data_IF_614853374252
#
_entry.id   IF_614853374252
#
_cell.length_a   1.000
_cell.length_b   1.000
_cell.length_c   1.000
_cell.angle_alpha   90.00
_cell.angle_beta   90.00
_cell.angle_gamma   90.00
#
_symmetry.space_group_name_H-M   'P 1'
#
loop_
_entity.id
_entity.type
_entity.pdbx_description
1 polymer ?
#
# COMPACT_ATOMS: atom_id res chain seq x y z
N UNK A 1 -2.51 0.49 -7.61
CA UNK A 1 -1.51 -0.21 -7.57
C UNK A 1 -0.28 0.55 -6.98
N UNK A 2 0.81 0.45 -6.18
CA UNK A 2 1.47 1.32 -5.77
C UNK A 2 3.56 0.32 -5.53
N UNK A 3 4.27 0.30 -6.56
CA UNK A 3 5.23 -0.47 -6.22
C UNK A 3 6.78 0.24 -6.57
N UNK A 4 7.62 -0.48 -5.34
CA UNK A 4 9.14 0.16 -5.56
C UNK A 4 9.78 -1.22 -6.17
N UNK A 5 10.15 -0.77 -7.49
CA UNK A 5 10.73 -1.82 -7.99
C UNK A 5 11.48 -2.17 -9.22
N UNK A 6 12.47 -2.36 -9.52
CA UNK A 6 12.84 -2.80 -10.91
C UNK A 6 12.39 -3.39 -12.19
N UNK A 7 11.43 -4.42 -11.68
CA UNK A 7 11.18 -5.31 -12.98
C UNK A 7 9.59 -5.97 -12.71
N UNK A 8 8.83 -6.54 -13.45
CA UNK A 8 7.42 -7.44 -12.57
C UNK A 8 7.83 -8.21 -12.13
N UNK A 9 9.05 -8.89 -11.80
CA UNK A 9 9.48 -10.03 -11.48
C UNK A 9 10.49 -9.78 -10.42
N UNK A 10 11.28 -8.27 -10.26
CA UNK A 10 12.17 -8.17 -8.71
C UNK A 10 11.64 -6.72 -8.12
N UNK A 11 11.65 -6.55 -6.89
CA UNK A 11 11.04 -5.57 -5.98
C UNK A 11 11.34 -5.39 -4.95
N UNK A 12 11.32 -4.26 -3.97
CA UNK A 12 11.29 -4.36 -2.87
C UNK A 12 10.30 -4.24 -2.15
N UNK A 13 9.15 -3.46 -2.45
CA UNK A 13 7.82 -3.39 -2.28
C UNK A 13 6.96 -3.42 -2.91
N UNK A 14 5.93 -4.07 -2.64
CA UNK A 14 4.47 -3.51 -3.65
C UNK A 14 3.12 -3.79 -2.67
N UNK A 15 2.05 -2.67 -2.96
CA UNK A 15 0.77 -2.37 -3.02
C UNK A 15 -0.31 -2.51 -3.58
N UNK A 16 -0.63 -3.70 -4.00
CA UNK A 16 -1.31 -4.28 -5.19
C UNK A 16 -3.05 -4.86 -4.56
N UNK A 17 -3.45 -5.33 -5.83
CA UNK A 17 -4.74 -5.50 -5.79
C UNK A 17 -4.87 -7.26 -6.61
N UNK A 18 -5.71 -7.91 -6.08
CA UNK A 18 -5.68 -9.21 -6.67
C UNK A 18 -7.42 -9.33 -6.68
N UNK A 19 -7.85 -9.16 -7.59
CA UNK A 19 -9.30 -9.73 -7.49
C UNK A 19 -10.06 -8.57 -6.64
N UNK A 20 -10.86 -9.50 -5.70
CA UNK A 20 -11.34 -8.50 -4.42
C UNK A 20 -10.48 -8.46 -2.59
N UNK A 21 -9.17 -9.01 -3.15
CA UNK A 21 -8.04 -9.20 -2.12
C UNK A 21 -7.02 -7.77 -2.28
N UNK A 22 -5.82 -7.13 -1.16
CA UNK A 22 -5.45 -6.31 -1.32
C UNK A 22 -4.08 -7.68 -1.37
N UNK A 23 -2.84 -7.12 -1.70
CA UNK A 23 -1.85 -7.89 -1.94
C UNK A 23 -0.48 -7.22 -1.41
N UNK A 24 0.12 -7.32 -0.18
CA UNK A 24 1.32 -6.68 0.34
C UNK A 24 2.58 -7.76 -0.17
N UNK A 25 3.45 -7.09 -0.96
CA UNK A 25 4.65 -8.04 -1.53
C UNK A 25 5.95 -6.96 -1.07
N UNK A 26 6.95 -8.24 -0.06
CA UNK A 26 7.77 -7.11 0.51
C UNK A 26 9.09 -8.14 0.78
N UNK A 27 10.15 -7.99 0.17
CA UNK A 27 11.69 -8.20 0.02
C UNK A 27 12.37 -8.36 1.61
N UNK A 28 12.90 -9.28 1.80
CA UNK A 28 13.61 -9.68 2.93
C UNK A 28 14.55 -10.80 2.78
N UNK A 29 15.34 -10.84 3.74
CA UNK A 29 16.31 -12.09 4.16
C UNK A 29 15.35 -13.15 4.42
N UNK A 30 13.77 -13.21 4.45
CA UNK A 30 13.02 -14.28 4.09
C UNK A 30 11.66 -14.45 2.98
N UNK A 31 11.88 -13.33 2.37
CA UNK A 31 11.04 -13.85 0.94
C UNK A 31 12.37 -13.86 -0.27
N UNK A 32 11.44 -14.20 -1.40
CA UNK A 32 12.44 -14.18 -2.52
C UNK A 32 12.60 -12.74 -3.19
N UNK A 33 13.59 -12.26 -4.29
CA UNK A 33 13.55 -11.34 -4.72
C UNK A 33 12.40 -10.58 -5.33
N UNK A 34 11.09 -11.16 -5.35
CA UNK A 34 10.15 -10.83 -6.10
C UNK A 34 9.26 -10.37 -4.73
N UNK A 35 9.42 -10.33 -3.54
CA UNK A 35 8.57 -10.46 -2.12
C UNK A 35 8.21 -11.37 -1.92
N UNK A 36 7.80 -12.41 -2.34
CA UNK A 36 7.04 -13.79 -2.07
C UNK A 36 7.62 -14.36 -1.04
N UNK A 37 6.69 -15.47 -0.14
CA UNK A 37 5.23 -15.58 -0.51
C UNK A 37 4.24 -13.83 -0.32
N UNK A 38 3.43 -13.42 -1.20
CA UNK A 38 2.87 -12.06 -0.64
C UNK A 38 1.71 -12.98 0.33
N UNK A 39 1.82 -11.22 0.94
CA UNK A 39 0.62 -11.09 1.91
C UNK A 39 -0.94 -10.76 1.49
N UNK A 40 -2.33 -11.57 1.47
CA UNK A 40 -2.94 -11.62 0.79
C UNK A 40 -4.17 -11.48 2.42
N UNK A 41 -4.83 -10.16 1.47
CA UNK A 41 -6.42 -10.34 2.60
C UNK A 41 -7.19 -11.31 1.75
N UNK A 42 -7.95 -12.06 3.26
CA UNK A 42 -8.96 -13.29 3.00
C UNK A 42 -10.25 -12.79 1.84
N UNK A 43 -9.99 -14.14 0.72
CA UNK A 43 -10.46 -14.28 -0.21
C UNK A 43 -12.48 -14.08 -0.05
N UNK A 44 -12.86 -14.57 0.87
CA UNK A 44 -14.31 -14.79 1.49
C UNK A 44 -14.39 -13.19 1.99
N UNK A 45 -13.77 -12.55 2.28
CA UNK A 45 -13.87 -10.86 3.08
C UNK A 45 -14.10 -9.98 2.02
N UNK A 46 -13.73 -9.79 0.67
CA UNK A 46 -14.31 -9.07 -0.62
C UNK A 46 -13.76 -7.84 0.25
N UNK A 47 -12.30 -7.77 0.63
CA UNK A 47 -12.21 -6.13 1.28
C UNK A 47 -12.03 -5.23 0.13
N UNK A 48 -11.37 -5.72 -1.16
CA UNK A 48 -11.08 -4.43 -2.12
C UNK A 48 -12.62 -4.09 -2.93
N UNK A 49 -12.64 -2.80 -2.84
CA UNK A 49 -13.93 -2.30 -3.28
C UNK A 49 -13.66 -1.27 -4.60
N UNK A 50 -14.77 -0.92 -5.25
CA UNK A 50 -14.58 -0.26 -6.51
C UNK A 50 -14.81 1.31 -5.58
N UNK A 51 -15.25 2.04 -4.28
CA UNK A 51 -15.47 2.44 -3.34
C UNK A 51 -14.21 3.37 -3.37
N UNK A 52 -13.39 4.64 -2.94
CA UNK A 52 -12.33 5.08 -2.53
C UNK A 52 -12.42 4.56 -1.29
N UNK A 53 -11.33 3.60 -1.00
CA UNK A 53 -10.57 2.94 0.07
C UNK A 53 -9.38 3.76 0.80
N UNK A 54 -9.02 4.00 1.80
CA UNK A 54 -7.71 4.33 2.72
C UNK A 54 -7.26 2.76 2.88
N UNK A 55 -6.14 2.63 2.48
CA UNK A 55 -4.83 1.42 2.17
C UNK A 55 -3.86 1.26 2.56
N UNK A 56 -3.39 0.79 3.59
CA UNK A 56 -2.21 0.71 4.35
C UNK A 56 -1.71 -0.79 4.33
N UNK A 57 -0.08 -0.71 3.95
CA UNK A 57 0.92 -1.30 4.23
C UNK A 57 1.72 -1.57 4.96
N UNK A 58 2.28 -1.95 6.06
CA UNK A 58 3.17 -1.68 7.10
C UNK A 58 3.58 -3.25 7.15
N UNK A 59 5.11 -2.59 7.18
CA UNK A 59 6.52 -3.80 7.55
C UNK A 59 6.87 -3.68 9.11
N UNK A 60 7.30 -4.77 9.47
CA UNK A 60 8.13 -4.74 10.90
C UNK A 60 8.80 -5.63 11.17
N UNK A 61 10.38 -5.58 11.21
CA UNK A 61 11.30 -6.82 10.53
C UNK A 61 11.13 -8.26 11.75
N UNK A 62 10.11 -7.90 12.89
CA UNK A 62 9.39 -8.83 13.67
C UNK A 62 8.21 -9.74 13.33
N UNK A 63 7.22 -8.73 13.43
CA UNK A 63 5.77 -9.34 12.89
C UNK A 63 5.20 -9.11 11.75
N UNK A 64 6.60 -8.89 10.81
CA UNK A 64 6.15 -8.56 9.37
C UNK A 64 5.26 -8.09 8.69
N UNK A 65 4.51 -8.23 7.62
CA UNK A 65 3.39 -7.19 6.83
C UNK A 65 2.19 -6.99 7.56
N UNK A 66 1.75 -5.98 7.32
CA UNK A 66 -0.15 -6.42 8.26
C UNK A 66 -0.47 -4.72 7.09
N UNK A 67 -1.85 -5.57 7.04
CA UNK A 67 -2.39 -4.59 5.89
C UNK A 67 -4.02 -3.88 6.42
N UNK A 68 -4.02 -3.23 6.74
CA UNK A 68 -5.20 -2.13 7.01
C UNK A 68 -5.84 -1.90 5.59
N UNK A 69 -7.07 -1.74 5.98
CA UNK A 69 -8.36 -0.84 5.22
C UNK A 69 -9.24 -0.09 5.86
N UNK A 70 -9.27 0.96 5.49
CA UNK A 70 -10.02 2.17 5.90
C UNK A 70 -9.94 2.26 7.74
N UNK A 71 -8.83 2.56 8.23
CA UNK A 71 -8.43 2.59 9.47
C UNK A 71 -8.50 0.91 10.13
N UNK A 72 -8.59 -0.12 9.39
CA UNK A 72 -9.18 -1.77 10.40
C UNK A 72 -7.92 -2.33 10.12
N UNK A 73 -7.05 -3.16 10.88
CA UNK A 73 -6.48 -4.26 10.20
C UNK A 73 -7.38 -5.25 9.71
N UNK A 74 -6.73 -6.24 8.52
CA UNK A 74 -7.73 -7.05 8.40
C UNK A 74 -7.46 -8.28 8.56
N UNK A 75 -6.70 -8.51 9.53
CA UNK A 75 -6.58 -9.84 10.52
C UNK A 75 -5.36 -10.57 10.11
N UNK A 76 -5.17 -10.49 8.41
CA UNK A 76 -4.64 -11.92 8.12
C UNK A 76 -2.89 -11.99 8.32
N UNK A 77 -2.45 -13.06 8.25
CA UNK A 77 -1.38 -13.06 8.51
C UNK A 77 -0.27 -13.09 7.66
N UNK A 78 1.04 -12.73 8.03
CA UNK A 78 2.07 -12.58 6.58
C UNK A 78 2.86 -14.27 6.44
N UNK A 79 2.54 -14.96 5.69
CA UNK A 79 2.84 -15.84 5.78
C UNK A 79 4.87 -16.12 5.37
N UNK A 80 5.40 -15.03 5.30
CA UNK A 80 6.61 -15.36 5.40
C UNK A 80 7.64 -13.98 6.44
N UNK A 81 6.38 -13.96 7.62
CA UNK A 81 6.97 -13.42 8.74
C UNK A 81 7.84 -12.05 8.74
N UNK A 82 8.71 -11.44 9.52
CA UNK A 82 9.29 -10.47 9.79
C UNK A 82 10.90 -11.12 9.17
N UNK A 83 11.69 -9.80 8.82
CA UNK A 83 13.24 -10.25 8.21
C UNK A 83 13.59 -8.70 7.92
N UNK A 84 15.00 -8.89 8.05
CA UNK A 84 15.86 -7.65 6.97
C UNK A 84 15.49 -7.62 6.14
N UNK A 85 15.51 -6.06 5.79
CA UNK A 85 15.44 -5.51 4.13
C UNK A 85 17.15 -4.56 3.83
N UNK A 86 17.80 -5.64 4.57
CA UNK A 86 19.59 -5.13 4.04
C UNK A 86 19.08 -5.26 2.33
N UNK A 87 19.15 -5.99 2.23
CA UNK A 87 18.99 -6.51 0.14
C UNK A 87 17.94 -6.03 -0.57
N UNK A 88 17.44 -4.44 0.23
CA UNK A 88 17.12 -3.61 -0.45
C UNK A 88 17.15 -2.73 -1.48
N UNK A 89 17.33 -2.87 -3.02
CA UNK A 89 17.93 -1.55 -4.01
C UNK A 89 17.34 -0.54 -3.78
N UNK A 90 18.57 0.59 -3.74
CA UNK A 90 17.65 2.09 -3.77
C UNK A 90 18.10 2.66 -4.97
N UNK A 91 18.38 1.77 -6.13
CA UNK A 91 17.73 2.13 -7.70
C UNK A 91 16.58 1.52 -8.08
N UNK A 92 15.93 1.14 -7.61
CA UNK A 92 14.19 1.20 -8.17
C UNK A 92 13.72 1.94 -8.40
N UNK A 93 12.50 1.88 -8.81
CA UNK A 93 12.00 3.18 -9.23
C UNK A 93 10.57 3.06 -8.20
N UNK A 94 10.10 4.42 -7.91
CA UNK A 94 8.75 4.53 -7.25
C UNK A 94 7.66 4.28 -8.28
N UNK A 95 6.90 3.58 -8.46
CA UNK A 95 5.47 3.85 -9.61
C UNK A 95 4.10 3.40 -8.61
N UNK A 96 3.61 4.14 -9.43
CA UNK A 96 2.03 3.89 -8.91
C UNK A 96 1.01 4.20 -10.01
N UNK A 97 -0.05 3.31 -9.73
CA UNK A 97 -0.93 2.94 -11.08
C UNK A 97 -0.27 2.02 -12.47
N UNK A 98 0.78 1.58 -12.35
CA UNK A 98 1.54 0.60 -13.05
C UNK A 98 2.36 -0.17 -12.89
N UNK A 99 3.17 -1.06 -13.73
CA UNK A 99 4.22 -1.30 -13.16
C UNK A 99 5.84 -0.93 -14.04
N UNK A 100 6.94 -1.02 -13.25
CA UNK A 100 7.85 -0.38 -14.54
C UNK A 100 7.97 -0.38 -15.98
N UNK A 101 7.35 -1.69 -16.43
CA UNK A 101 7.07 -2.35 -17.26
C UNK A 101 6.00 -2.09 -18.43
N UNK A 102 5.25 -0.97 -17.88
CA UNK A 102 4.16 -0.21 -18.27
C UNK A 102 2.91 -1.08 -18.41
N UNK A 103 2.95 -2.66 -18.37
CA UNK A 103 1.90 -3.38 -19.01
C UNK A 103 1.03 -3.72 -18.10
N UNK A 104 0.89 -3.41 -16.81
CA UNK A 104 -0.09 -3.75 -15.76
C UNK A 104 -0.37 -2.80 -15.10
N UNK A 105 -1.23 -2.05 -16.38
CA UNK A 105 -1.83 -0.37 -15.85
C UNK A 105 -2.87 -0.78 -14.17
N UNK A 106 -3.03 -0.10 -13.87
CA UNK A 106 -4.38 -0.19 -12.64
C UNK A 106 -5.19 0.84 -12.83
N UNK A 107 -6.69 0.08 -13.06
CA UNK A 107 -7.69 1.36 -13.56
C UNK A 107 -8.13 2.24 -12.64
N UNK A 108 -7.82 2.90 -11.29
CA UNK A 108 -8.50 3.51 -10.26
C UNK A 108 -7.86 4.71 -10.24
N UNK A 109 -8.18 5.48 -8.92
CA UNK A 109 -7.80 6.61 -8.95
C UNK A 109 -7.13 6.73 -7.14
N UNK A 110 -6.23 7.05 -7.32
CA UNK A 110 -5.19 7.56 -6.08
C UNK A 110 -4.83 9.39 -5.78
N UNK A 111 -6.14 9.69 -4.21
CA UNK A 111 -6.15 10.73 -3.97
C UNK A 111 -5.07 11.52 -3.30
N UNK A 112 -4.53 10.53 -2.75
CA UNK A 112 -3.13 10.03 -1.62
C UNK A 112 -2.03 9.23 -1.78
N UNK A 113 -0.98 9.68 -1.51
CA UNK A 113 -0.06 8.68 -1.64
C UNK A 113 1.53 9.09 -0.19
N UNK A 114 1.05 8.16 0.21
CA UNK A 114 2.71 8.75 1.29
C UNK A 114 3.53 7.27 1.83
N UNK A 115 4.86 7.56 2.28
CA UNK A 115 6.14 6.50 2.48
C UNK A 115 6.13 6.60 4.09
N UNK A 116 6.09 6.23 4.68
CA UNK A 116 6.75 6.49 5.98
C UNK A 116 8.21 4.99 6.36
N UNK A 117 9.03 6.05 7.16
CA UNK A 117 10.35 5.27 7.38
C UNK A 117 9.88 4.28 8.64
N UNK A 118 8.47 4.12 8.99
CA UNK A 118 8.61 3.37 10.38
C UNK A 118 7.18 2.73 10.12
N UNK A 119 6.86 1.23 10.75
CA UNK A 119 5.47 0.47 10.31
C UNK A 119 4.63 1.27 11.95
N UNK A 120 3.60 2.18 10.84
CA UNK A 120 2.61 2.63 11.98
C UNK A 120 1.95 1.99 12.90
N UNK A 121 1.46 2.49 14.06
CA UNK A 121 0.59 1.88 14.89
C UNK A 121 -0.97 2.09 14.29
N UNK A 122 -1.57 1.05 14.60
CA UNK A 122 -3.06 1.18 14.60
C UNK A 122 -3.90 2.23 14.92
N UNK A 123 -3.45 2.61 15.65
CA UNK A 123 -3.59 4.38 16.11
C UNK A 123 -3.40 5.20 15.54
N UNK A 124 -2.37 5.72 14.98
CA UNK A 124 -2.07 6.37 13.87
C UNK A 124 -2.32 5.92 12.10
N UNK A 125 -2.67 4.92 12.14
CA UNK A 125 -3.38 4.55 10.78
C UNK A 125 -4.81 4.70 10.85
N UNK A 126 -5.74 4.73 12.13
CA UNK A 126 -7.08 5.11 12.53
C UNK A 126 -6.85 6.96 12.40
N UNK A 127 -5.90 7.52 13.41
CA UNK A 127 -5.63 8.87 13.04
C UNK A 127 -6.07 9.08 11.30
N UNK A 128 -4.99 8.84 10.95
CA UNK A 128 -4.60 8.77 9.20
C UNK A 128 -5.76 8.79 8.69
N UNK A 129 -6.49 7.69 8.63
CA UNK A 129 -7.75 7.17 8.43
C UNK A 129 -8.52 8.65 8.47
N UNK A 130 -9.35 9.17 9.41
CA UNK A 130 -10.08 9.91 9.81
C UNK A 130 -9.69 11.43 9.73
N UNK A 131 -8.73 11.77 9.27
CA UNK A 131 -8.03 13.02 9.11
C UNK A 131 -8.71 13.11 7.28
N UNK A 132 -8.50 11.93 6.58
CA UNK A 132 -8.81 12.00 4.92
C UNK A 132 -8.04 12.15 3.99
N UNK A 133 -8.28 12.97 2.83
CA UNK A 133 -7.38 13.31 2.06
C UNK A 133 -7.47 14.55 1.61
N UNK A 134 -7.91 14.99 2.34
CA UNK A 134 -8.12 17.06 2.39
C UNK A 134 -9.73 16.72 1.76
N UNK A 135 -10.71 17.40 2.03
CA UNK A 135 -11.74 18.05 1.00
C UNK A 135 -11.58 19.62 0.73
N UNK A 136 -11.77 19.77 -0.82
CA UNK A 136 -11.68 21.02 -1.24
C UNK A 136 -13.08 21.53 -0.92
N UNK A 137 -13.07 22.77 -0.26
CA UNK A 137 -14.46 23.51 -0.45
C UNK A 137 -14.35 24.46 -1.45
N UNK A 138 -15.08 24.79 -2.29
CA UNK A 138 -15.39 25.52 -2.84
C UNK A 138 -15.91 26.48 -2.20
N UNK A 139 -15.81 27.45 -1.15
CA UNK A 139 -16.29 28.25 -1.02
C UNK A 139 -17.13 29.82 -2.55
N UNK A 140 -18.30 29.48 -2.30
CA UNK A 140 -18.99 30.55 -3.07
C UNK A 140 -19.44 31.49 -2.55
N UNK A 141 -17.75 32.35 -2.65
CA UNK A 141 -18.72 33.72 -2.23
C UNK A 141 -17.79 34.97 -3.53
N UNK A 142 -17.92 35.88 -4.12
CA UNK A 142 -17.54 37.27 -5.05
C UNK A 142 -16.64 37.79 -4.26
N UNK A 143 -15.38 38.19 -4.68
CA UNK A 143 -14.36 38.77 -3.90
C UNK A 143 -14.45 39.87 -5.08
N UNK A 144 -15.05 40.56 -6.01
CA UNK A 144 -15.01 41.29 -6.82
C UNK A 144 -15.46 42.70 -6.36
N UNK A 145 -16.10 42.86 -5.17
CA UNK A 145 -16.90 43.43 -4.12
C UNK A 145 -15.63 44.47 -3.22
N UNK A 146 -14.41 43.89 -3.23
CA UNK A 146 -13.59 44.42 -2.42
C UNK A 146 -12.59 46.01 -2.72
#
# INVERSE_FOLDING_TARGET
MVSYSGSDTTRNATLGQHVQQYEGRTRSDKTNTNGSPALLTAAGNMVAQAALQHIVLTYDPVAGQKIYVNGTYTGDVDPAKGGSLANWDNTFALVLGNETTGNRQWLGVIKFAAIHSRALTPAQVQQNFAAGVGERYYLLFDVSAL
#
